data_IF_610556336745
#
_entry.id   IF_610556336745
#
_cell.length_a   1.000
_cell.length_b   1.000
_cell.length_c   1.000
_cell.angle_alpha   90.00
_cell.angle_beta   90.00
_cell.angle_gamma   90.00
#
_symmetry.space_group_name_H-M   'P 1'
#
loop_
_entity.id
_entity.type
_entity.pdbx_description
1 polymer ?
#
# COMPACT_ATOMS: atom_id res chain seq x y z
N UNK A 1 -10.19 7.61 3.02
CA UNK A 1 -9.19 7.50 3.93
C UNK A 1 -8.08 7.57 3.12
N UNK A 2 -8.02 6.32 2.45
CA UNK A 2 -6.32 5.77 2.01
C UNK A 2 -6.31 6.45 0.32
N UNK A 3 -7.67 6.88 -0.43
CA UNK A 3 -7.55 6.83 -1.91
C UNK A 3 -6.86 8.27 -1.75
N UNK A 4 -7.59 9.19 -0.85
CA UNK A 4 -7.30 10.84 -0.62
C UNK A 4 -5.98 10.69 0.13
N UNK A 5 -5.60 10.06 1.11
CA UNK A 5 -4.50 10.76 1.63
C UNK A 5 -3.13 10.07 0.91
N UNK A 6 -3.33 8.57 0.89
CA UNK A 6 -2.31 7.93 0.64
C UNK A 6 -2.00 7.46 -1.46
N UNK A 7 -3.16 8.09 -1.99
CA UNK A 7 -3.20 8.12 -3.39
C UNK A 7 -3.77 9.02 -4.36
N UNK A 8 -3.91 9.98 -3.65
CA UNK A 8 -3.94 11.61 -3.91
C UNK A 8 -5.34 11.62 -4.48
N UNK A 9 -6.50 10.85 -4.21
CA UNK A 9 -8.00 11.01 -5.20
C UNK A 9 -7.56 9.52 -6.07
N UNK A 10 -6.78 9.17 -6.67
CA UNK A 10 -6.58 8.10 -7.63
C UNK A 10 -7.15 6.75 -7.36
N UNK A 11 -8.34 6.63 -7.62
CA UNK A 11 -9.10 5.13 -7.56
C UNK A 11 -8.80 4.27 -8.59
N UNK A 12 -8.07 4.59 -9.56
CA UNK A 12 -8.06 3.43 -9.98
C UNK A 12 -6.78 3.25 -10.15
N UNK A 13 -5.61 4.24 -9.15
CA UNK A 13 -4.55 3.72 -9.05
C UNK A 13 -4.27 2.69 -7.95
N UNK A 14 -5.42 3.33 -6.71
CA UNK A 14 -5.68 2.07 -5.60
C UNK A 14 -6.14 0.87 -5.87
N UNK A 15 -7.03 0.52 -6.91
CA UNK A 15 -7.61 -0.56 -7.17
C UNK A 15 -6.45 -1.62 -7.78
N UNK A 16 -5.88 -0.51 -9.08
CA UNK A 16 -4.70 -1.53 -9.35
C UNK A 16 -3.71 -2.39 -8.31
N UNK A 17 -3.33 -1.09 -7.31
CA UNK A 17 -2.53 -1.78 -6.26
C UNK A 17 -2.55 -2.29 -5.56
N UNK A 18 -4.00 -2.12 -5.33
CA UNK A 18 -4.94 -3.48 -3.67
C UNK A 18 -4.83 -5.50 -4.58
N UNK A 19 -4.95 -4.59 -6.22
CA UNK A 19 -5.28 -5.95 -7.34
C UNK A 19 -3.56 -6.69 -7.17
N UNK A 20 -2.76 -5.68 -7.39
CA UNK A 20 -0.92 -6.51 -7.42
C UNK A 20 -0.47 -7.17 -6.11
N UNK A 21 -1.08 -6.05 -4.82
CA UNK A 21 -0.55 -6.50 -3.61
C UNK A 21 -1.33 -7.93 -3.51
N UNK A 22 -2.89 -8.20 -3.88
CA UNK A 22 -3.79 -9.56 -3.74
C UNK A 22 -3.13 -10.64 -4.53
N UNK A 23 -1.87 -10.52 -5.75
CA UNK A 23 -1.32 -11.50 -6.16
C UNK A 23 -0.52 -12.19 -5.73
N UNK A 24 0.72 -11.15 -4.79
CA UNK A 24 1.73 -11.71 -3.94
C UNK A 24 1.33 -12.98 -2.87
N UNK A 25 2.46 -14.05 -3.04
CA UNK A 25 2.14 -15.20 -2.34
C UNK A 25 2.94 -14.79 -1.25
N UNK A 26 3.29 -13.51 -0.22
CA UNK A 26 4.16 -13.87 0.78
C UNK A 26 4.14 -12.82 0.70
N UNK A 27 4.03 -12.39 2.46
CA UNK A 27 4.15 -10.85 2.48
C UNK A 27 5.50 -10.13 2.42
N UNK A 28 6.53 -10.60 2.55
CA UNK A 28 8.05 -9.81 2.14
C UNK A 28 7.86 -9.47 0.58
N UNK A 29 7.41 -9.98 -0.44
CA UNK A 29 6.93 -9.51 -1.55
C UNK A 29 6.35 -8.52 -1.92
N UNK A 30 5.26 -8.77 -1.01
CA UNK A 30 4.02 -7.44 -0.87
C UNK A 30 4.66 -6.04 -0.22
N UNK A 31 5.40 -6.37 0.74
CA UNK A 31 6.29 -5.39 1.46
C UNK A 31 7.45 -4.34 0.81
N UNK A 32 7.95 -5.68 -0.06
CA UNK A 32 9.05 -4.69 -0.60
C UNK A 32 8.32 -4.00 -2.19
N UNK A 33 7.74 -4.62 -2.48
CA UNK A 33 6.55 -3.74 -3.67
C UNK A 33 5.96 -2.95 -2.82
N UNK A 34 5.08 -2.32 -1.98
CA UNK A 34 5.03 -1.48 -1.37
C UNK A 34 5.83 -0.24 -1.32
N UNK A 35 6.87 -0.74 -0.69
CA UNK A 35 7.75 0.44 -0.73
C UNK A 35 8.69 0.83 -1.61
N UNK A 36 8.89 0.32 -2.39
CA UNK A 36 9.16 0.16 -3.96
C UNK A 36 8.27 1.50 -5.08
N UNK A 37 6.56 0.94 -4.82
CA UNK A 37 5.97 1.40 -6.11
C UNK A 37 5.11 2.46 -5.11
N UNK A 38 4.82 2.62 -3.79
CA UNK A 38 4.03 3.19 -3.23
C UNK A 38 4.38 4.47 -2.09
N UNK A 39 5.36 3.56 -1.25
CA UNK A 39 5.91 5.17 -0.47
C UNK A 39 6.73 6.13 -1.54
N UNK A 40 7.82 4.88 -2.09
CA UNK A 40 8.80 5.49 -2.74
C UNK A 40 8.20 6.38 -3.92
N UNK A 41 7.31 6.56 -4.77
CA UNK A 41 6.82 6.88 -5.86
C UNK A 41 5.91 7.93 -5.20
N UNK A 42 4.81 7.35 -4.92
CA UNK A 42 3.78 8.58 -4.47
C UNK A 42 4.54 9.60 -3.10
N UNK A 43 5.54 9.06 -2.98
CA UNK A 43 5.69 9.87 -1.55
C UNK A 43 5.40 9.85 -0.28
N UNK A 44 4.82 8.51 0.40
CA UNK A 44 4.64 8.73 1.31
C UNK A 44 5.20 9.10 2.40
N UNK A 45 4.70 9.51 4.08
CA UNK A 45 5.16 9.76 4.88
C UNK A 45 5.52 9.27 6.08
N UNK A 46 7.18 8.91 6.04
CA UNK A 46 7.06 7.96 7.23
C UNK A 46 6.50 8.09 8.69
N UNK A 47 6.02 7.28 9.00
CA UNK A 47 5.29 7.59 10.54
C UNK A 47 4.05 8.06 10.47
N UNK A 48 3.40 8.30 8.96
CA UNK A 48 1.93 8.60 8.86
C UNK A 48 0.91 7.43 9.50
N UNK A 49 -0.18 7.63 10.35
CA UNK A 49 -0.70 7.19 10.58
C UNK A 49 -1.70 6.13 9.97
N UNK A 50 -1.84 7.03 8.45
CA UNK A 50 -2.96 6.28 7.63
C UNK A 50 -1.79 5.23 6.62
N UNK A 51 -0.79 6.05 7.01
CA UNK A 51 0.20 4.69 5.91
C UNK A 51 0.76 3.53 6.47
N UNK A 52 0.61 3.47 7.88
CA UNK A 52 0.80 2.35 9.11
C UNK A 52 -0.19 1.98 8.99
N UNK A 53 -1.30 2.18 9.02
CA UNK A 53 -2.72 1.87 9.08
C UNK A 53 -3.20 0.67 7.85
N UNK A 54 -2.89 0.97 6.95
CA UNK A 54 -2.96 0.56 5.79
C UNK A 54 -2.10 -0.45 5.45
N UNK A 55 -0.32 -0.74 6.14
CA UNK A 55 0.65 -1.79 6.07
C UNK A 55 -0.04 -2.70 6.95
N UNK A 56 -0.40 -2.32 8.13
CA UNK A 56 -1.19 -3.37 9.19
C UNK A 56 -2.44 -4.12 8.30
N UNK A 57 -3.02 -3.98 7.39
CA UNK A 57 -4.18 -4.01 7.02
C UNK A 57 -3.75 -5.36 6.21
N UNK A 58 -2.63 -4.82 5.11
CA UNK A 58 -1.58 -5.67 4.36
C UNK A 58 -1.14 -7.19 4.76
N UNK A 59 -0.59 -6.70 5.90
CA UNK A 59 0.29 -7.55 6.96
C UNK A 59 -0.97 -8.64 7.21
N UNK A 60 -2.25 -8.40 7.90
CA UNK A 60 -3.00 -9.34 8.13
C UNK A 60 -3.42 -9.96 7.22
N UNK A 61 -3.49 -9.86 5.94
CA UNK A 61 -3.91 -10.82 5.09
C UNK A 61 -3.27 -11.82 4.52
N UNK A 62 -1.84 -11.67 4.91
CA UNK A 62 -0.26 -12.70 4.52
C UNK A 62 -0.26 -13.55 6.12
N UNK A 63 -1.35 -13.51 7.17
CA UNK A 63 -1.20 -13.96 8.27
C UNK A 63 -2.47 -15.56 8.08
#
# INVERSE_FOLDING_TARGET
MFINELFRGDEIMYERSIRTINNFSAYAEAEYWIKRELKTKLGWIPGEETAEYFESLIKRRFL
#
